data_IF_473374812353
#
_entry.id   IF_473374812353
#
_cell.length_a   1.000
_cell.length_b   1.000
_cell.length_c   1.000
_cell.angle_alpha   90.00
_cell.angle_beta   90.00
_cell.angle_gamma   90.00
#
_symmetry.space_group_name_H-M   'P 1'
#
loop_
_entity.id
_entity.type
_entity.pdbx_description
1 polymer ?
#
# COMPACT_ATOMS: atom_id res chain seq x y z
N UNK A 1 45.31 -51.22 -10.15
CA UNK A 1 43.82 -51.37 -9.83
C UNK A 1 43.40 -49.55 -9.74
N UNK A 2 42.42 -49.43 -10.64
CA UNK A 2 41.90 -48.37 -10.91
C UNK A 2 40.40 -48.08 -9.62
N UNK A 3 40.09 -47.53 -8.77
CA UNK A 3 39.09 -47.35 -8.07
C UNK A 3 38.32 -46.54 -8.24
N UNK A 4 37.19 -47.22 -8.66
CA UNK A 4 35.62 -47.06 -9.74
C UNK A 4 35.38 -45.88 -8.28
N UNK A 5 35.15 -44.53 -8.24
CA UNK A 5 34.69 -43.52 -7.95
C UNK A 5 33.26 -43.92 -7.72
N UNK A 6 32.75 -44.33 -6.59
CA UNK A 6 30.91 -44.63 -6.86
C UNK A 6 29.79 -43.35 -6.91
N UNK A 7 29.36 -42.99 -7.31
CA UNK A 7 28.51 -41.60 -7.77
C UNK A 7 27.77 -41.71 -6.42
N UNK A 8 28.29 -40.72 -5.60
CA UNK A 8 26.99 -40.21 -4.67
C UNK A 8 25.80 -39.73 -5.03
N UNK A 9 25.34 -40.35 -4.75
CA UNK A 9 23.95 -40.11 -5.04
C UNK A 9 22.72 -39.78 -4.13
N UNK A 10 23.09 -39.33 -3.08
CA UNK A 10 22.46 -38.81 -1.93
C UNK A 10 21.38 -37.23 -1.89
N UNK A 11 21.73 -36.41 -2.49
CA UNK A 11 21.45 -35.35 -2.27
C UNK A 11 19.89 -34.43 -3.15
N UNK A 12 19.86 -35.52 -4.26
CA UNK A 12 18.64 -34.82 -5.01
C UNK A 12 17.26 -35.19 -4.16
N UNK A 13 16.32 -36.28 -3.62
CA UNK A 13 15.51 -36.09 -3.02
C UNK A 13 14.33 -35.32 -1.82
N UNK A 14 15.49 -35.01 -0.76
CA UNK A 14 15.59 -33.80 -0.26
C UNK A 14 14.97 -32.42 -0.78
N UNK A 15 15.47 -31.79 -1.48
CA UNK A 15 14.84 -30.54 -2.37
C UNK A 15 13.82 -30.91 -3.12
N UNK A 16 13.43 -31.82 -3.84
CA UNK A 16 12.24 -31.99 -4.73
C UNK A 16 11.05 -31.74 -3.79
N UNK A 17 10.83 -32.63 -2.29
CA UNK A 17 10.28 -32.85 -1.46
C UNK A 17 9.90 -31.65 -0.97
N UNK A 18 10.89 -30.55 -0.55
CA UNK A 18 10.77 -29.52 -0.42
C UNK A 18 10.70 -28.03 -0.95
N UNK A 19 10.54 -28.74 -2.54
CA UNK A 19 10.24 -27.47 -3.08
C UNK A 19 8.73 -27.45 -3.39
N UNK A 20 8.11 -28.85 -3.55
CA UNK A 20 6.45 -29.40 -3.48
C UNK A 20 5.69 -28.85 -2.60
N UNK A 21 6.43 -29.12 -1.18
CA UNK A 21 5.74 -28.56 0.09
C UNK A 21 5.76 -27.16 0.13
N UNK A 22 6.39 -26.22 -0.03
CA UNK A 22 6.25 -24.98 -0.08
C UNK A 22 5.87 -24.29 -1.07
N UNK A 23 5.29 -25.04 -2.57
CA UNK A 23 4.03 -24.80 -3.13
C UNK A 23 2.58 -25.18 -2.51
N UNK A 24 2.95 -26.24 -2.51
CA UNK A 24 1.26 -26.57 -1.44
C UNK A 24 1.07 -25.42 -0.51
N UNK A 25 1.97 -25.06 0.42
CA UNK A 25 1.74 -24.03 1.64
C UNK A 25 1.44 -22.56 0.54
N UNK A 26 1.83 -22.32 -0.43
CA UNK A 26 1.62 -21.00 -0.91
C UNK A 26 -0.04 -21.38 -1.77
N UNK A 27 -0.31 -22.29 -2.23
CA UNK A 27 -1.64 -22.98 -3.17
C UNK A 27 -2.72 -22.53 -1.82
N UNK A 28 -2.39 -23.10 -0.51
CA UNK A 28 -2.91 -23.34 0.62
C UNK A 28 -3.39 -21.63 0.98
N UNK A 29 -2.44 -20.84 1.13
CA UNK A 29 -2.35 -19.25 0.69
C UNK A 29 -3.20 -18.67 0.21
N UNK A 30 -3.24 -19.27 -0.84
CA UNK A 30 -4.04 -18.80 -1.72
C UNK A 30 -5.37 -19.11 -1.58
N UNK A 31 -5.60 -20.31 -1.20
CA UNK A 31 -7.03 -20.32 -0.97
C UNK A 31 -7.80 -19.34 0.25
N UNK A 32 -6.83 -19.64 1.32
CA UNK A 32 -7.42 -18.93 2.52
C UNK A 32 -7.47 -17.31 1.91
N UNK A 33 -7.02 -16.34 1.23
CA UNK A 33 -7.23 -15.33 0.90
C UNK A 33 -8.20 -15.39 0.01
N UNK A 34 -8.48 -16.14 -1.15
CA UNK A 34 -9.87 -16.18 -1.67
C UNK A 34 -10.96 -15.89 -0.60
N UNK A 35 -10.99 -17.31 0.58
CA UNK A 35 -11.74 -17.25 1.89
C UNK A 35 -12.22 -15.44 2.32
N UNK A 36 -10.99 -15.39 2.39
CA UNK A 36 -10.85 -13.78 3.12
C UNK A 36 -11.55 -12.53 1.93
N UNK A 37 -10.97 -12.83 0.97
CA UNK A 37 -12.37 -12.16 -0.17
C UNK A 37 -13.40 -11.85 0.30
N UNK A 38 -14.29 -13.29 -0.14
CA UNK A 38 -15.44 -13.77 0.50
C UNK A 38 -16.35 -13.27 1.45
N UNK A 39 -15.69 -13.37 2.39
CA UNK A 39 -15.55 -12.65 3.75
C UNK A 39 -15.86 -11.53 4.32
N UNK A 40 -14.95 -10.97 3.72
CA UNK A 40 -14.63 -9.30 3.58
C UNK A 40 -15.95 -8.77 2.32
N UNK A 41 -16.51 -9.68 1.15
CA UNK A 41 -17.49 -9.51 0.41
C UNK A 41 -18.88 -9.97 1.17
N UNK A 42 -19.01 -10.61 1.94
CA UNK A 42 -20.14 -10.79 2.97
C UNK A 42 -19.72 -9.50 3.71
N UNK A 43 -19.22 -9.12 4.75
CA UNK A 43 -19.48 -8.23 5.42
C UNK A 43 -19.88 -6.71 4.89
N UNK A 44 -19.35 -6.19 3.28
CA UNK A 44 -20.20 -5.58 2.81
C UNK A 44 -21.37 -5.79 2.77
N UNK A 45 -22.20 -7.20 2.59
CA UNK A 45 -23.34 -7.33 2.41
C UNK A 45 -24.18 -7.41 3.77
N UNK A 46 -23.52 -7.55 4.67
CA UNK A 46 -23.87 -7.71 5.77
C UNK A 46 -24.66 -6.14 6.53
N UNK A 47 -23.66 -5.02 5.71
CA UNK A 47 -23.89 -3.86 6.18
C UNK A 47 -24.96 -3.16 5.06
N UNK A 48 -25.67 -4.05 4.72
CA UNK A 48 -26.79 -4.05 3.78
C UNK A 48 -28.02 -4.34 4.37
N UNK A 49 -27.98 -5.32 5.43
CA UNK A 49 -28.80 -5.83 5.98
C UNK A 49 -29.46 -5.10 7.74
N UNK A 50 -30.80 -5.23 8.48
CA UNK A 50 -31.18 -4.59 9.14
C UNK A 50 -30.44 -5.07 10.71
N UNK A 51 -29.81 -6.57 10.51
CA UNK A 51 -29.35 -7.10 11.96
C UNK A 51 -27.71 -6.95 11.51
N UNK A 52 -27.50 -5.95 11.20
CA UNK A 52 -25.59 -5.60 10.63
C UNK A 52 -25.02 -5.43 12.10
N UNK A 53 -25.55 -4.81 12.76
CA UNK A 53 -25.02 -4.55 14.68
C UNK A 53 -24.41 -5.82 14.75
N UNK A 54 -25.50 -6.78 14.97
CA UNK A 54 -25.12 -8.40 15.33
C UNK A 54 -23.75 -9.04 14.58
N UNK A 55 -23.72 -8.84 13.06
CA UNK A 55 -22.80 -9.10 12.57
C UNK A 55 -21.56 -8.83 12.18
N UNK A 56 -21.70 -7.54 12.00
CA UNK A 56 -20.42 -6.97 11.56
C UNK A 56 -19.02 -6.63 12.17
N UNK A 57 -19.14 -6.31 13.90
CA UNK A 57 -18.30 -6.22 14.41
C UNK A 57 -17.44 -7.78 14.84
N UNK A 58 -18.25 -8.73 14.36
CA UNK A 58 -17.35 -10.37 14.35
C UNK A 58 -16.67 -10.35 13.18
N UNK A 59 -16.98 -9.71 11.72
CA UNK A 59 -17.18 -9.97 10.44
C UNK A 59 -15.78 -8.83 10.53
N UNK A 60 -15.46 -7.72 11.45
CA UNK A 60 -14.41 -6.68 11.41
C UNK A 60 -13.04 -7.52 11.47
N UNK A 61 -12.63 -8.52 12.49
CA UNK A 61 -11.60 -9.49 13.16
C UNK A 61 -10.99 -9.99 11.91
N UNK A 62 -11.89 -9.93 10.77
CA UNK A 62 -11.42 -10.41 9.78
C UNK A 62 -9.66 -9.57 8.90
N UNK A 63 -10.02 -8.48 9.30
CA UNK A 63 -8.62 -7.91 9.25
C UNK A 63 -7.15 -8.26 9.81
N UNK A 64 -7.73 -8.60 10.42
CA UNK A 64 -5.99 -8.94 11.29
C UNK A 64 -5.72 -10.01 10.71
N UNK A 65 -6.56 -11.39 9.98
CA UNK A 65 -6.11 -12.69 9.36
C UNK A 65 -5.75 -12.27 8.22
N UNK A 66 -6.51 -10.95 7.36
CA UNK A 66 -6.29 -10.04 6.00
C UNK A 66 -4.30 -9.81 6.10
N UNK A 67 -4.78 -8.83 7.58
CA UNK A 67 -2.80 -8.24 8.03
C UNK A 67 -1.62 -9.10 8.03
N UNK A 68 -2.16 -10.55 8.63
CA UNK A 68 -1.55 -11.93 8.85
C UNK A 68 -1.12 -12.52 7.64
N UNK A 69 -1.86 -12.53 6.58
CA UNK A 69 -1.47 -13.67 5.64
C UNK A 69 -0.71 -12.68 4.17
N UNK A 70 -1.08 -11.21 4.70
CA UNK A 70 -0.83 -10.88 3.59
C UNK A 70 0.85 -10.40 4.16
N UNK A 71 1.17 -9.91 5.35
CA UNK A 71 2.65 -10.06 5.58
C UNK A 71 3.32 -11.32 5.72
N UNK A 72 2.62 -12.84 6.11
CA UNK A 72 3.35 -13.75 5.29
C UNK A 72 4.08 -14.00 4.03
N UNK A 73 2.69 -13.63 3.26
CA UNK A 73 3.27 -13.27 1.68
C UNK A 73 4.13 -12.52 1.51
N UNK A 74 4.40 -11.19 2.18
CA UNK A 74 5.97 -10.18 1.69
C UNK A 74 6.46 -10.88 1.89
N UNK A 75 6.52 -11.81 3.21
CA UNK A 75 7.87 -12.64 3.50
C UNK A 75 8.05 -13.63 2.32
N UNK A 76 7.29 -14.43 2.01
CA UNK A 76 7.66 -15.33 1.29
C UNK A 76 7.80 -14.81 -0.21
N UNK A 77 7.61 -13.49 -0.58
CA UNK A 77 7.99 -12.87 -1.84
C UNK A 77 9.79 -13.12 -1.62
N UNK A 78 10.03 -12.34 -0.28
CA UNK A 78 11.53 -11.87 0.25
C UNK A 78 12.23 -12.97 -0.20
N UNK A 79 11.82 -14.44 -0.11
CA UNK A 79 12.57 -15.70 -0.05
C UNK A 79 12.58 -15.99 -1.48
N UNK A 80 11.72 -15.37 -2.57
CA UNK A 80 11.75 -15.73 -3.92
C UNK A 80 13.48 -14.50 -4.67
N UNK A 81 13.75 -13.80 -3.63
CA UNK A 81 15.02 -13.09 -4.20
C UNK A 81 16.75 -13.55 -4.23
N UNK A 82 16.60 -14.88 -3.84
CA UNK A 82 17.42 -15.98 -4.13
C UNK A 82 17.76 -15.95 -5.47
N UNK A 83 16.50 -15.96 -5.84
CA UNK A 83 16.85 -16.44 -7.47
C UNK A 83 16.82 -15.10 -8.76
N UNK A 84 17.10 -15.62 -9.70
CA UNK A 84 17.78 -14.27 -10.60
C UNK A 84 16.60 -13.72 -11.08
N UNK A 85 15.45 -12.66 -10.04
CA UNK A 85 14.21 -12.27 -10.51
C UNK A 85 14.32 -11.65 -11.81
N UNK A 86 14.77 -11.38 -12.60
CA UNK A 86 14.85 -11.09 -13.97
C UNK A 86 14.19 -11.82 -15.23
N UNK A 87 14.49 -13.41 -14.33
CA UNK A 87 13.58 -14.54 -15.07
C UNK A 87 12.37 -14.79 -14.20
N UNK A 88 11.94 -14.58 -13.26
CA UNK A 88 11.49 -15.52 -12.56
C UNK A 88 9.75 -14.89 -12.11
N UNK A 89 10.06 -13.44 -13.00
CA UNK A 89 8.07 -12.80 -12.66
C UNK A 89 6.90 -13.83 -13.44
N UNK A 90 6.13 -13.99 -13.08
CA UNK A 90 4.98 -14.15 -14.00
C UNK A 90 4.47 -13.60 -14.91
N UNK A 91 4.38 -13.60 -15.94
CA UNK A 91 3.45 -12.81 -16.92
C UNK A 91 2.43 -12.52 -16.31
N UNK A 92 2.12 -10.85 -16.61
CA UNK A 92 0.62 -10.62 -16.65
C UNK A 92 -0.46 -11.25 -16.40
N UNK A 93 -0.68 -12.00 -17.87
CA UNK A 93 -1.65 -12.87 -18.24
C UNK A 93 -1.77 -14.24 -17.62
N UNK A 94 -0.79 -14.29 -17.24
CA UNK A 94 -0.45 -15.73 -15.92
C UNK A 94 -1.54 -15.31 -14.74
N UNK A 95 -0.59 -13.99 -14.01
CA UNK A 95 -0.99 -13.50 -12.84
C UNK A 95 -2.59 -12.89 -12.98
N UNK A 96 -2.83 -12.68 -13.85
CA UNK A 96 -4.42 -11.72 -14.31
C UNK A 96 -4.90 -12.92 -14.84
N UNK A 97 -5.00 -14.55 -14.14
CA UNK A 97 -5.83 -15.64 -15.38
C UNK A 97 -7.43 -14.75 -15.14
N UNK A 98 -8.27 -15.62 -15.86
CA UNK A 98 -9.47 -15.30 -16.06
C UNK A 98 -10.46 -15.40 -14.64
N UNK A 99 -9.93 -15.81 -13.94
CA UNK A 99 -10.75 -16.28 -12.38
C UNK A 99 -10.42 -15.03 -11.37
N UNK A 100 -8.89 -15.11 -11.73
CA UNK A 100 -8.82 -13.47 -10.59
C UNK A 100 -9.25 -12.12 -11.28
N UNK A 101 -8.95 -11.72 -12.62
CA UNK A 101 -9.72 -11.06 -13.37
C UNK A 101 -11.44 -11.09 -13.29
N UNK A 102 -12.25 -12.10 -12.57
CA UNK A 102 -13.45 -11.58 -12.51
C UNK A 102 -13.71 -11.43 -11.04
N UNK A 103 -12.78 -11.57 -9.74
CA UNK A 103 -12.53 -11.56 -8.56
C UNK A 103 -12.34 -10.27 -8.48
N UNK A 104 -11.28 -9.84 -9.34
CA UNK A 104 -10.38 -8.14 -9.54
C UNK A 104 -11.77 -7.37 -9.90
N UNK A 105 -12.56 -7.75 -10.44
CA UNK A 105 -13.29 -6.72 -11.56
C UNK A 105 -14.76 -6.52 -9.62
N UNK A 106 -15.29 -7.74 -9.05
CA UNK A 106 -16.11 -7.70 -8.30
C UNK A 106 -15.36 -7.26 -6.90
N UNK A 107 -14.35 -6.95 -6.65
CA UNK A 107 -13.67 -6.53 -5.92
C UNK A 107 -13.29 -4.76 -5.52
N UNK A 108 -13.14 -4.59 -7.63
CA UNK A 108 -13.46 -3.72 -7.79
C UNK A 108 -15.03 -2.41 -7.71
N UNK A 109 -15.60 -3.19 -7.93
CA UNK A 109 -16.97 -2.98 -8.36
C UNK A 109 -17.77 -2.83 -6.91
N UNK A 110 -17.14 -3.94 -5.57
CA UNK A 110 -17.60 -3.79 -4.62
C UNK A 110 -17.14 -2.68 -3.91
N UNK A 111 -15.54 -2.39 -3.47
CA UNK A 111 -14.82 -1.14 -2.93
C UNK A 111 -15.34 -0.41 -3.52
N UNK A 112 -15.43 0.19 -4.94
CA UNK A 112 -15.82 1.26 -5.59
C UNK A 112 -17.07 1.70 -4.88
N UNK A 113 -17.18 2.86 -3.85
CA UNK A 113 -18.16 3.52 -3.60
C UNK A 113 -18.65 4.47 -4.52
N UNK A 114 -20.19 5.31 -4.48
CA UNK A 114 -20.96 6.06 -4.03
C UNK A 114 -19.93 6.76 -2.81
N UNK A 115 -19.29 7.22 -2.73
CA UNK A 115 -18.56 8.28 -1.39
C UNK A 115 -19.82 9.00 -1.02
N UNK A 116 -20.41 9.10 -1.52
CA UNK A 116 -21.78 10.24 -1.55
C UNK A 116 -22.48 10.11 -0.05
N UNK A 117 -22.27 8.81 0.22
CA UNK A 117 -23.12 8.60 1.76
C UNK A 117 -22.11 8.15 2.91
N UNK A 118 -20.24 8.70 2.60
CA UNK A 118 -20.15 8.15 3.45
C UNK A 118 -19.75 9.36 4.51
N UNK A 119 -19.97 8.99 5.86
CA UNK A 119 -20.31 9.68 7.08
C UNK A 119 -18.41 11.10 6.89
N UNK A 120 -17.87 10.83 5.91
CA UNK A 120 -16.67 11.92 5.73
C UNK A 120 -17.15 12.64 4.63
N UNK A 121 -18.08 12.69 4.05
CA UNK A 121 -18.72 13.78 3.14
C UNK A 121 -19.35 14.75 4.34
N UNK A 122 -18.57 15.66 4.90
CA UNK A 122 -18.61 16.42 6.43
C UNK A 122 -19.87 17.15 6.13
N UNK A 123 -19.94 17.96 4.70
CA UNK A 123 -20.89 19.15 4.53
C UNK A 123 -20.38 20.05 5.29
N UNK A 124 -21.98 21.33 5.47
CA UNK A 124 -21.83 22.05 6.91
C UNK A 124 -22.37 21.77 7.63
N UNK A 125 -21.41 21.83 8.58
CA UNK A 125 -22.12 21.62 10.07
C UNK A 125 -22.98 22.36 10.55
N UNK A 126 -23.95 22.74 11.71
CA UNK A 126 -25.07 22.72 11.62
C UNK A 126 -24.99 23.86 11.64
N UNK A 127 -24.25 24.85 12.05
CA UNK A 127 -23.88 26.17 12.23
C UNK A 127 -23.75 27.10 10.50
N UNK A 128 -23.93 26.20 9.49
CA UNK A 128 -23.40 26.53 8.18
C UNK A 128 -21.59 26.76 7.97
N UNK A 129 -20.92 26.44 9.12
CA UNK A 129 -19.46 25.95 8.95
C UNK A 129 -18.94 24.99 7.96
N UNK A 130 -18.03 25.35 7.48
CA UNK A 130 -17.30 23.93 6.97
C UNK A 130 -16.96 22.64 8.01
N UNK A 131 -17.55 21.80 8.27
CA UNK A 131 -17.31 20.46 8.93
C UNK A 131 -15.86 20.13 8.46
N UNK A 132 -15.23 20.01 9.77
CA UNK A 132 -13.83 19.80 9.31
C UNK A 132 -13.73 18.23 10.61
N UNK A 133 -14.55 18.16 11.45
CA UNK A 133 -14.66 17.17 12.22
C UNK A 133 -16.20 16.80 12.26
N UNK A 134 -16.21 15.56 12.34
CA UNK A 134 -17.49 14.62 12.28
C UNK A 134 -17.03 13.82 13.59
N UNK A 135 -17.43 13.50 15.24
CA UNK A 135 -17.45 12.46 15.90
C UNK A 135 -18.90 12.44 16.43
N UNK A 136 -19.02 11.01 16.80
CA UNK A 136 -20.21 10.45 17.22
C UNK A 136 -19.98 9.56 18.94
N UNK A 137 -20.50 9.79 19.67
CA UNK A 137 -20.49 8.56 20.48
C UNK A 137 -21.99 8.45 21.27
N UNK A 138 -21.86 7.34 21.74
CA UNK A 138 -22.90 6.68 22.84
C UNK A 138 -22.58 7.37 24.39
N UNK A 139 -23.63 7.69 25.83
CA UNK A 139 -23.27 7.60 26.75
C UNK A 139 -22.82 6.68 27.87
N UNK A 140 -22.18 6.41 28.74
CA UNK A 140 -21.32 5.57 28.93
C UNK A 140 -22.59 4.72 29.88
N UNK A 141 -24.06 4.78 29.54
CA UNK A 141 -24.92 4.32 30.38
C UNK A 141 -25.84 3.87 29.10
N UNK A 142 -25.31 4.24 27.92
CA UNK A 142 -25.78 4.12 26.32
C UNK A 142 -27.44 4.31 26.59
N UNK A 143 -27.86 5.17 27.09
CA UNK A 143 -29.09 5.64 27.09
C UNK A 143 -29.62 7.16 26.44
N UNK A 144 -28.28 7.62 26.04
CA UNK A 144 -27.96 9.11 25.04
C UNK A 144 -26.56 8.88 24.15
N UNK A 145 -27.18 9.27 22.99
CA UNK A 145 -26.15 9.32 22.01
C UNK A 145 -26.04 10.91 21.60
N UNK A 146 -24.75 10.93 21.16
CA UNK A 146 -24.03 12.57 20.70
C UNK A 146 -23.19 12.29 19.80
N UNK A 147 -23.62 13.22 18.65
CA UNK A 147 -22.49 14.02 17.75
C UNK A 147 -22.31 15.51 17.83
N UNK A 148 -20.65 15.57 17.71
CA UNK A 148 -19.63 16.65 17.65
C UNK A 148 -19.59 16.96 16.39
N UNK A 149 -19.19 18.53 15.79
CA UNK A 149 -18.96 18.76 14.71
C UNK A 149 -17.62 20.11 15.55
N UNK A 150 -16.27 19.70 14.40
CA UNK A 150 -15.14 20.84 14.77
C UNK A 150 -14.67 20.94 16.19
N UNK A 151 -15.06 20.27 17.16
CA UNK A 151 -14.88 19.88 18.28
C UNK A 151 -15.97 20.73 19.20
N UNK A 152 -16.96 20.81 18.87
CA UNK A 152 -17.85 21.97 18.85
C UNK A 152 -18.60 21.11 20.22
N UNK A 153 -20.29 21.66 20.27
CA UNK A 153 -20.47 21.06 21.62
C UNK A 153 -21.62 20.16 21.07
N UNK A 154 -21.23 19.19 21.84
CA UNK A 154 -22.16 17.57 21.65
C UNK A 154 -23.59 17.90 21.44
N UNK A 155 -24.18 17.65 20.31
CA UNK A 155 -25.42 17.42 19.68
C UNK A 155 -26.53 16.37 20.04
N UNK A 156 -27.24 16.03 21.09
CA UNK A 156 -28.24 14.38 21.30
C UNK A 156 -28.40 13.90 19.80
N UNK A 157 -28.36 13.13 19.20
CA UNK A 157 -28.78 12.54 18.49
C UNK A 157 -29.76 10.96 18.53
N UNK A 158 -30.36 10.93 17.48
CA UNK A 158 -31.03 9.86 17.79
C UNK A 158 -30.46 8.77 17.75
N UNK A 159 -30.98 7.59 18.46
CA UNK A 159 -30.17 5.83 17.98
C UNK A 159 -30.27 5.66 16.50
N UNK A 160 -30.80 5.70 15.76
CA UNK A 160 -31.23 5.49 14.55
C UNK A 160 -30.18 6.31 13.54
N UNK A 161 -29.75 7.94 14.03
CA UNK A 161 -28.95 8.46 13.58
C UNK A 161 -27.64 8.02 14.11
N UNK A 162 -27.36 7.88 15.09
CA UNK A 162 -26.05 6.87 15.89
C UNK A 162 -25.94 5.54 14.93
N UNK A 163 -26.83 4.73 14.75
CA UNK A 163 -26.34 3.65 13.93
C UNK A 163 -26.54 3.57 12.39
N UNK A 164 -27.00 4.86 11.86
CA UNK A 164 -26.80 4.94 10.59
C UNK A 164 -25.04 5.30 10.27
N UNK A 165 -24.73 6.63 11.11
CA UNK A 165 -23.47 6.98 11.15
C UNK A 165 -22.39 5.83 11.37
N UNK A 166 -22.51 4.88 12.57
CA UNK A 166 -21.80 3.70 12.42
C UNK A 166 -21.69 2.52 11.91
N UNK A 167 -23.11 2.33 11.30
CA UNK A 167 -23.02 1.52 9.49
C UNK A 167 -22.22 1.86 8.46
N UNK A 168 -22.28 3.55 8.32
CA UNK A 168 -21.65 3.93 7.08
C UNK A 168 -20.22 4.00 7.32
N UNK A 169 -19.48 3.81 8.57
CA UNK A 169 -18.12 3.58 8.83
C UNK A 169 -17.88 2.25 8.44
N UNK A 170 -18.33 0.91 9.42
CA UNK A 170 -18.18 0.04 8.90
C UNK A 170 -18.14 -0.61 7.29
N UNK A 171 -19.36 0.10 6.65
CA UNK A 171 -19.48 -0.37 5.34
C UNK A 171 -18.21 0.19 4.56
N UNK A 172 -17.82 1.29 4.72
CA UNK A 172 -16.68 1.71 4.36
C UNK A 172 -15.19 0.97 4.76
N UNK A 173 -15.06 0.73 5.97
CA UNK A 173 -14.38 -0.72 6.67
C UNK A 173 -14.12 -1.70 5.79
N UNK A 174 -15.04 -2.46 5.86
CA UNK A 174 -15.69 -3.37 4.54
C UNK A 174 -14.73 -3.43 4.05
N UNK A 175 -15.30 -2.22 2.59
CA UNK A 175 -15.06 -2.20 1.30
C UNK A 175 -13.09 -1.85 1.21
N UNK A 176 -12.35 -1.47 2.07
CA UNK A 176 -11.05 -1.51 2.44
C UNK A 176 -10.35 -2.53 2.54
N UNK A 177 -10.88 -3.52 3.52
CA UNK A 177 -10.60 -4.70 3.29
C UNK A 177 -10.94 -5.85 2.37
N UNK A 178 -12.41 -5.57 0.97
CA UNK A 178 -12.34 -6.16 0.30
C UNK A 178 -10.64 -6.02 -0.44
N UNK A 179 -9.99 -4.78 -1.15
CA UNK A 179 -9.27 -4.73 -1.78
C UNK A 179 -7.98 -5.39 -1.04
N UNK A 180 -7.67 -5.19 0.23
CA UNK A 180 -6.66 -5.91 0.86
C UNK A 180 -6.60 -7.53 0.80
N UNK A 181 -7.70 -7.77 0.34
CA UNK A 181 -7.54 -9.48 0.58
C UNK A 181 -7.11 -10.17 -0.56
N UNK A 182 -8.14 -9.13 -1.71
CA UNK A 182 -7.57 -9.21 -2.92
C UNK A 182 -6.39 -8.94 -3.47
N UNK A 183 -5.28 -8.28 -2.97
CA UNK A 183 -3.96 -7.53 -2.59
C UNK A 183 -3.07 -8.70 -1.94
N UNK A 184 -3.80 -9.67 -0.85
CA UNK A 184 -3.22 -10.70 -0.58
C UNK A 184 -2.89 -11.69 -1.49
N UNK A 185 -4.95 -12.36 -2.28
CA UNK A 185 -4.66 -13.06 -3.04
C UNK A 185 -3.40 -13.32 -4.19
N UNK A 186 -3.12 -12.02 -4.69
CA UNK A 186 -2.51 -11.56 -5.45
C UNK A 186 -1.05 -11.81 -5.54
N UNK A 187 -0.75 -11.45 -3.99
CA UNK A 187 0.59 -11.70 -3.44
C UNK A 187 0.69 -13.42 -3.21
N UNK A 188 0.35 -14.16 -2.62
CA UNK A 188 -0.09 -15.12 -2.65
C UNK A 188 0.41 -16.21 -4.46
N UNK A 189 -0.73 -15.72 -5.62
CA UNK A 189 -0.96 -16.10 -6.55
C UNK A 189 0.75 -15.76 -6.82
N UNK A 190 1.13 -14.69 -6.80
CA UNK A 190 3.00 -14.44 -7.48
C UNK A 190 3.65 -15.34 -7.15
N UNK A 191 3.58 -15.11 -5.33
CA UNK A 191 4.60 -16.76 -4.82
C UNK A 191 4.35 -18.31 -5.51
N UNK A 192 3.02 -18.34 -5.39
CA UNK A 192 3.27 -20.15 -6.23
C UNK A 192 3.39 -20.09 -7.94
N UNK A 193 3.47 -18.80 -8.52
CA UNK A 193 3.36 -19.15 -9.87
C UNK A 193 5.46 -18.84 -9.75
N UNK A 194 5.50 -17.89 -9.28
CA UNK A 194 7.21 -18.19 -9.09
C UNK A 194 7.68 -19.35 -8.87
N UNK A 195 6.75 -19.98 -7.73
CA UNK A 195 7.42 -21.31 -7.30
C UNK A 195 7.32 -22.50 -8.20
N UNK A 196 6.27 -22.41 -8.84
CA UNK A 196 5.62 -23.40 -10.39
C UNK A 196 6.95 -23.41 -11.48
N UNK A 197 7.58 -22.29 -11.57
CA UNK A 197 8.07 -22.11 -12.36
C UNK A 197 9.69 -22.77 -12.56
N UNK A 198 9.78 -23.75 -13.82
CA UNK A 198 10.81 -24.53 -13.94
C UNK A 198 12.46 -23.91 -13.42
N UNK A 199 13.26 -24.41 -12.85
CA UNK A 199 14.83 -23.91 -13.01
C UNK A 199 15.23 -24.00 -14.38
N UNK A 200 15.13 -22.88 -15.11
CA UNK A 200 15.85 -22.78 -16.37
C UNK A 200 17.48 -22.87 -16.23
N UNK A 201 18.02 -23.90 -16.84
CA UNK A 201 19.46 -24.09 -17.21
C UNK A 201 19.76 -22.51 -17.07
N UNK A 202 21.35 -22.64 -16.38
CA UNK A 202 22.35 -21.54 -16.80
C UNK A 202 23.07 -21.40 -17.89
N UNK A 203 22.42 -22.49 -18.85
CA UNK A 203 23.22 -22.15 -20.32
C UNK A 203 22.98 -20.57 -21.11
N UNK A 204 21.79 -19.86 -20.56
CA UNK A 204 21.80 -18.78 -21.52
C UNK A 204 22.93 -18.08 -21.55
N UNK A 205 23.53 -17.44 -22.58
CA UNK A 205 24.66 -16.87 -22.94
C UNK A 205 24.86 -15.55 -22.17
N UNK A 206 26.41 -15.21 -21.60
CA UNK A 206 26.17 -13.66 -20.75
C UNK A 206 25.80 -12.86 -22.11
N UNK A 207 24.51 -12.12 -21.48
CA UNK A 207 24.25 -10.88 -22.37
C UNK A 207 25.82 -9.57 -22.78
N UNK A 208 25.91 -9.73 -24.21
CA UNK A 208 26.63 -8.90 -24.57
C UNK A 208 27.41 -7.64 -23.36
N UNK A 209 28.40 -7.39 -23.14
CA UNK A 209 28.69 -5.93 -22.59
C UNK A 209 27.65 -4.71 -23.37
N UNK A 210 27.39 -3.95 -22.86
CA UNK A 210 26.81 -2.95 -22.99
C UNK A 210 27.22 -2.07 -23.80
N UNK A 211 27.40 -1.30 -24.69
CA UNK A 211 28.20 -0.19 -25.13
C UNK A 211 27.81 1.02 -24.48
N UNK A 212 28.56 1.47 -24.05
CA UNK A 212 28.63 3.15 -23.42
C UNK A 212 27.81 3.96 -24.19
N UNK A 213 26.31 4.24 -23.79
CA UNK A 213 25.95 4.85 -25.21
C UNK A 213 26.35 6.63 -24.42
N UNK A 214 26.93 7.17 -25.25
CA UNK A 214 27.02 8.02 -25.44
C UNK A 214 25.72 9.30 -26.19
N UNK A 215 24.96 9.18 -25.68
CA UNK A 215 23.62 10.26 -26.07
C UNK A 215 23.72 11.06 -24.98
N UNK A 216 23.79 12.57 -25.38
CA UNK A 216 23.23 13.65 -25.06
C UNK A 216 22.27 14.15 -25.33
N UNK A 217 21.77 13.66 -26.49
CA UNK A 217 20.45 14.11 -26.87
C UNK A 217 19.44 13.27 -25.81
N UNK A 218 19.35 12.25 -25.58
CA UNK A 218 18.63 11.38 -24.38
C UNK A 218 18.82 12.24 -23.16
N UNK A 219 19.63 12.51 -22.94
CA UNK A 219 19.97 13.12 -21.49
C UNK A 219 19.47 14.42 -21.38
N UNK A 220 19.19 15.13 -22.25
CA UNK A 220 18.49 16.24 -21.90
C UNK A 220 17.19 15.99 -21.90
N UNK A 221 16.77 15.37 -23.28
CA UNK A 221 15.26 14.70 -23.23
C UNK A 221 14.81 14.02 -21.42
N UNK A 222 15.60 13.19 -20.96
CA UNK A 222 15.23 12.59 -19.68
C UNK A 222 15.39 13.65 -18.33
N UNK A 223 15.91 15.01 -18.71
CA UNK A 223 16.34 15.78 -17.84
C UNK A 223 14.55 17.07 -17.48
N UNK A 224 14.44 17.22 -18.76
CA UNK A 224 13.50 18.15 -18.95
C UNK A 224 12.21 17.05 -18.32
N UNK A 225 11.73 15.80 -18.80
CA UNK A 225 11.24 14.85 -18.30
C UNK A 225 10.93 15.14 -16.64
N UNK A 226 12.03 14.64 -15.94
CA UNK A 226 12.13 14.37 -14.62
C UNK A 226 11.99 15.99 -14.10
N UNK A 227 12.35 17.02 -14.21
CA UNK A 227 11.74 18.16 -13.85
C UNK A 227 10.22 18.72 -13.58
N UNK A 228 9.73 17.98 -15.27
CA UNK A 228 8.10 18.42 -15.37
C UNK A 228 7.12 17.36 -13.89
N UNK A 229 7.83 16.08 -13.91
CA UNK A 229 7.55 15.06 -12.85
C UNK A 229 7.33 15.74 -12.01
N UNK A 230 8.67 16.44 -11.29
CA UNK A 230 9.14 17.09 -9.86
C UNK A 230 7.63 18.29 -10.01
N UNK A 231 7.97 18.76 -11.25
CA UNK A 231 6.75 20.38 -11.31
C UNK A 231 5.57 20.42 -10.67
N UNK A 232 5.06 19.03 -11.75
CA UNK A 232 3.65 18.53 -11.37
C UNK A 232 3.75 18.03 -9.89
N UNK A 233 4.37 17.34 -9.60
CA UNK A 233 3.97 16.35 -7.94
C UNK A 233 4.33 17.98 -7.26
N UNK A 234 4.64 18.66 -7.16
CA UNK A 234 5.10 19.74 -6.17
C UNK A 234 3.81 20.83 -6.40
N UNK A 235 3.44 21.05 -7.37
CA UNK A 235 2.18 21.69 -8.00
C UNK A 235 1.17 21.56 -7.71
N UNK A 236 0.50 20.14 -8.22
CA UNK A 236 -0.33 19.25 -7.59
C UNK A 236 -0.99 19.52 -6.06
N UNK A 237 0.29 19.20 -5.63
CA UNK A 237 -0.05 19.49 -3.96
C UNK A 237 -0.28 20.76 -3.63
N UNK A 238 0.12 21.33 -4.16
CA UNK A 238 0.58 23.43 -3.77
C UNK A 238 -1.70 23.56 -4.61
N UNK A 239 -1.64 23.48 -5.52
CA UNK A 239 -3.03 23.47 -6.11
C UNK A 239 -3.90 23.12 -4.90
N UNK A 240 -3.94 21.76 -4.49
CA UNK A 240 -4.67 21.05 -3.57
C UNK A 240 -4.65 22.09 -2.21
N UNK A 241 -3.88 22.47 -1.78
CA UNK A 241 -3.55 23.69 -0.82
C UNK A 241 -4.54 24.34 -0.81
N UNK A 242 -4.28 25.41 -2.25
CA UNK A 242 -4.77 26.65 -2.87
C UNK A 242 -6.52 26.74 -2.78
N UNK A 243 -7.04 25.68 -2.93
CA UNK A 243 -8.24 24.79 -2.97
C UNK A 243 -8.81 24.37 -2.06
N UNK A 244 -7.98 24.47 -0.76
CA UNK A 244 -8.71 24.01 0.19
C UNK A 244 -9.21 22.36 0.77
N UNK A 245 -8.94 21.71 -0.15
CA UNK A 245 -8.90 20.36 -0.32
C UNK A 245 -8.68 19.49 0.89
N UNK A 246 -7.99 19.95 2.19
CA UNK A 246 -7.24 19.60 3.60
C UNK A 246 -7.66 19.98 5.17
N UNK A 247 -9.33 20.69 4.99
CA UNK A 247 -9.28 21.51 6.34
C UNK A 247 -10.13 20.01 6.90
N UNK A 248 -10.62 19.23 6.24
CA UNK A 248 -11.07 17.75 7.27
C UNK A 248 -10.43 17.20 7.97
N UNK A 249 -8.80 17.41 7.75
CA UNK A 249 -7.87 16.68 8.74
C UNK A 249 -7.70 17.50 10.18
N UNK A 250 -7.95 18.65 9.75
CA UNK A 250 -7.68 19.56 11.44
C UNK A 250 -7.73 19.51 12.68
N UNK A 251 -8.88 18.21 12.43
CA UNK A 251 -10.34 18.44 13.52
C UNK A 251 -10.42 17.04 14.88
N UNK A 252 -9.95 15.99 14.15
CA UNK A 252 -10.04 14.61 14.51
C UNK A 252 -8.93 14.53 15.94
N UNK A 253 -8.78 14.62 17.07
CA UNK A 253 -7.87 14.79 17.71
C UNK A 253 -7.54 13.56 17.92
N UNK A 254 -6.33 13.16 18.01
CA UNK A 254 -5.95 11.33 17.79
C UNK A 254 -5.46 11.16 19.60
N UNK A 255 -6.01 10.35 20.46
CA UNK A 255 -5.30 10.18 21.78
C UNK A 255 -3.51 10.14 21.27
N UNK A 256 -2.54 10.72 22.85
CA UNK A 256 -1.21 10.64 22.15
C UNK A 256 -0.95 9.45 22.24
N UNK A 257 -1.03 8.63 22.85
CA UNK A 257 -0.82 7.30 22.68
C UNK A 257 -0.91 6.69 21.31
N UNK A 258 -1.97 6.98 20.63
CA UNK A 258 -2.40 6.67 19.25
C UNK A 258 -1.69 7.88 18.08
N UNK A 259 -1.27 8.96 18.59
CA UNK A 259 -0.46 9.58 17.77
C UNK A 259 0.94 9.35 17.76
N UNK A 260 1.18 8.95 18.85
CA UNK A 260 2.56 8.61 18.65
C UNK A 260 2.99 6.90 17.89
N UNK A 261 1.98 6.08 17.72
CA UNK A 261 2.12 4.75 16.81
C UNK A 261 1.80 5.23 15.54
N UNK A 262 0.83 6.05 15.23
CA UNK A 262 0.83 6.73 13.77
C UNK A 262 1.73 7.30 13.08
N UNK A 263 2.53 7.85 14.07
CA UNK A 263 3.67 8.60 13.51
C UNK A 263 4.87 8.02 13.05
N UNK A 264 5.20 7.21 14.24
CA UNK A 264 6.29 6.17 14.43
C UNK A 264 6.31 4.78 13.42
N UNK A 265 4.91 4.53 12.71
CA UNK A 265 4.52 3.61 12.16
C UNK A 265 5.56 3.62 10.49
N UNK A 266 5.10 4.59 9.64
CA UNK A 266 5.93 4.75 8.51
C UNK A 266 7.30 5.06 8.78
N UNK A 267 8.01 5.23 9.82
CA UNK A 267 9.25 5.57 9.89
C UNK A 267 9.79 4.13 10.06
N UNK A 268 9.18 3.23 11.04
CA UNK A 268 9.66 1.89 11.54
C UNK A 268 9.43 1.16 10.30
N UNK A 269 8.02 1.22 9.68
CA UNK A 269 8.18 -0.03 8.46
C UNK A 269 9.18 0.34 7.37
N UNK A 270 9.20 1.71 6.94
CA UNK A 270 9.66 2.04 5.83
C UNK A 270 11.66 1.26 5.76
N UNK A 271 11.74 2.14 7.07
CA UNK A 271 13.31 1.67 7.26
C UNK A 271 13.49 0.45 7.66
N UNK A 272 12.75 -0.37 8.30
CA UNK A 272 13.04 -1.58 8.80
C UNK A 272 12.48 -2.31 6.96
N UNK A 273 11.88 -2.38 6.30
CA UNK A 273 11.74 -2.70 4.84
C UNK A 273 13.06 -2.34 4.38
N UNK A 274 13.48 -0.95 4.18
CA UNK A 274 14.97 -0.75 3.46
C UNK A 274 15.52 -1.52 3.62
N UNK A 275 16.12 -2.09 4.82
CA UNK A 275 16.98 -3.26 5.27
C UNK A 275 16.94 -4.62 4.45
N UNK A 276 15.82 -4.70 4.06
CA UNK A 276 15.42 -6.23 3.77
C UNK A 276 15.43 -5.73 2.06
N UNK A 277 15.42 -4.44 1.43
CA UNK A 277 15.40 -4.19 0.17
C UNK A 277 16.73 -4.54 -0.68
N UNK A 278 16.89 -5.20 -1.70
CA UNK A 278 17.93 -5.62 -2.77
C UNK A 278 17.93 -4.82 -3.83
N UNK A 279 16.38 -3.84 -4.20
CA UNK A 279 16.12 -2.80 -5.33
C UNK A 279 15.56 -2.20 -4.72
N UNK A 280 15.31 -1.07 -5.90
CA UNK A 280 15.03 0.10 -5.30
C UNK A 280 13.34 0.03 -5.33
N UNK A 281 12.52 0.74 -4.62
CA UNK A 281 10.95 0.43 -4.04
C UNK A 281 10.51 0.74 -5.54
N UNK A 282 10.58 1.56 -6.50
CA UNK A 282 9.38 2.21 -8.01
C UNK A 282 10.05 1.17 -8.79
N UNK A 283 11.38 0.02 -9.14
CA UNK A 283 12.03 -0.37 -10.08
C UNK A 283 11.07 -1.70 -10.76
N UNK A 284 10.07 -1.88 -11.51
CA UNK A 284 9.44 -2.95 -11.55
C UNK A 284 10.25 -3.51 -12.71
N UNK A 285 10.80 -5.04 -12.38
CA UNK A 285 11.55 -5.44 -13.62
C UNK A 285 11.18 -5.81 -14.76
N UNK A 286 9.66 -5.94 -14.82
CA UNK A 286 9.31 -6.09 -16.53
C UNK A 286 9.08 -4.85 -17.15
N UNK A 287 8.50 -3.72 -16.04
CA UNK A 287 8.64 -2.42 -16.76
C UNK A 287 9.97 -1.84 -16.91
N UNK A 288 11.17 -1.61 -16.38
CA UNK A 288 11.95 -1.72 -16.92
C UNK A 288 12.57 -2.39 -17.92
N UNK A 289 12.22 -4.04 -18.24
CA UNK A 289 12.77 -4.92 -19.30
C UNK A 289 11.86 -4.11 -20.71
N UNK A 290 10.91 -3.41 -20.25
CA UNK A 290 9.68 -3.11 -21.74
C UNK A 290 10.53 -1.59 -21.75
N UNK A 291 10.59 -0.77 -20.77
CA UNK A 291 11.35 0.58 -21.63
C UNK A 291 13.11 0.40 -21.91
N UNK A 292 13.21 -0.77 -21.24
CA UNK A 292 15.00 -0.38 -22.39
C UNK A 292 14.69 -1.39 -23.20
N UNK A 293 13.90 -2.40 -23.95
CA UNK A 293 13.52 -2.54 -25.05
C UNK A 293 13.44 -1.24 -26.26
N UNK A 294 12.35 -0.28 -25.69
CA UNK A 294 11.79 0.58 -26.46
C UNK A 294 12.82 1.39 -26.88
N UNK A 295 13.91 2.02 -25.95
CA UNK A 295 14.73 3.66 -25.03
C UNK A 295 15.97 3.04 -25.00
N UNK A 296 16.91 1.58 -25.37
CA UNK A 296 17.74 0.80 -24.68
C UNK A 296 18.07 0.33 -23.51
N UNK A 297 19.16 0.15 -23.46
CA UNK A 297 19.40 -1.26 -22.19
C UNK A 297 20.24 -0.25 -21.02
N UNK A 298 19.55 -0.48 -19.96
CA UNK A 298 20.14 0.36 -18.86
C UNK A 298 19.15 2.29 -18.63
N UNK A 299 18.39 2.33 -19.97
CA UNK A 299 18.19 3.53 -19.59
C UNK A 299 16.27 3.66 -18.56
N UNK A 300 15.93 2.88 -18.12
CA UNK A 300 15.02 2.48 -16.72
C UNK A 300 15.82 2.49 -15.87
N UNK A 301 17.18 2.31 -15.46
CA UNK A 301 17.74 2.47 -14.31
C UNK A 301 18.52 3.65 -13.99
N UNK A 302 19.12 4.36 -15.70
CA UNK A 302 19.60 5.48 -15.47
C UNK A 302 18.47 6.82 -14.86
N UNK A 303 17.36 6.56 -15.47
CA UNK A 303 16.23 7.33 -15.45
C UNK A 303 15.43 7.53 -13.72
N UNK A 304 15.97 6.25 -13.42
CA UNK A 304 15.32 6.23 -11.88
C UNK A 304 16.12 7.06 -11.25
N UNK A 305 17.45 6.13 -11.54
CA UNK A 305 18.80 7.12 -9.89
C UNK A 305 18.61 8.52 -10.46
N UNK A 306 17.95 9.58 -11.34
CA UNK A 306 17.73 10.69 -11.54
C UNK A 306 16.54 11.16 -11.00
N UNK A 307 15.55 10.23 -11.43
CA UNK A 307 14.34 11.05 -10.70
C UNK A 307 14.73 10.79 -9.28
N UNK A 308 14.99 10.16 -8.34
CA UNK A 308 15.13 9.67 -7.12
C UNK A 308 13.52 10.00 -6.56
N UNK A 309 12.88 8.84 -6.95
CA UNK A 309 11.68 8.89 -6.59
C UNK A 309 10.98 8.75 -5.11
N UNK A 310 12.31 8.43 -4.08
CA UNK A 310 11.77 8.04 -2.76
C UNK A 310 12.43 9.82 -2.41
N UNK A 311 12.82 10.31 -2.66
CA UNK A 311 13.41 12.15 -2.38
C UNK A 311 11.76 12.52 -2.92
N UNK A 312 11.97 12.10 -4.34
CA UNK A 312 10.26 12.96 -4.69
C UNK A 312 9.23 13.02 -3.57
N UNK A 313 9.25 11.23 -3.38
CA UNK A 313 7.75 11.78 -2.19
C UNK A 313 8.06 11.84 -0.57
N UNK A 314 9.67 11.99 -0.21
CA UNK A 314 9.67 12.62 0.82
C UNK A 314 9.36 13.91 0.96
N UNK A 315 9.74 15.19 -0.54
CA UNK A 315 9.74 16.41 -0.40
C UNK A 315 7.77 16.65 -0.71
N UNK A 316 6.84 15.54 -1.55
CA UNK A 316 5.80 16.04 -1.67
C UNK A 316 4.94 15.87 -0.13
N UNK A 317 5.63 15.20 0.45
CA UNK A 317 4.90 14.75 1.52
C UNK A 317 5.04 15.80 2.96
N UNK A 318 6.65 15.96 2.53
CA UNK A 318 6.92 17.45 3.44
C UNK A 318 5.66 19.06 3.04
N UNK A 319 5.96 19.05 1.94
CA UNK A 319 4.95 20.15 1.24
C UNK A 319 3.50 19.79 1.71
N UNK A 320 2.89 18.45 1.71
CA UNK A 320 1.54 18.20 2.32
C UNK A 320 1.82 18.39 3.20
N UNK A 321 2.43 18.00 4.79
CA UNK A 321 2.74 18.06 6.20
C UNK A 321 2.47 19.65 6.75
N UNK A 322 3.08 20.46 5.71
CA UNK A 322 3.67 21.80 6.04
C UNK A 322 2.58 22.69 5.44
N UNK A 323 1.63 22.17 4.44
CA UNK A 323 0.08 22.57 3.91
C UNK A 323 -0.72 22.35 4.88
N UNK A 324 -0.84 21.49 5.46
CA UNK A 324 -1.94 21.00 6.12
C UNK A 324 -1.74 21.63 7.77
N UNK A 325 -0.52 21.48 7.90
CA UNK A 325 -0.20 22.10 9.33
C UNK A 325 -0.66 23.82 9.07
N UNK A 326 -0.56 24.28 8.01
CA UNK A 326 -0.74 26.09 8.23
C UNK A 326 -2.66 26.03 7.97
N UNK A 327 -2.69 24.88 7.41
CA UNK A 327 -4.57 25.19 7.17
C UNK A 327 -4.99 25.36 8.46
N UNK A 328 -4.71 24.22 9.22
CA UNK A 328 -4.97 23.51 10.65
C UNK A 328 -4.86 25.56 11.51
N UNK A 329 -3.53 25.69 11.21
CA UNK A 329 -3.18 26.90 11.77
C UNK A 329 -4.32 28.18 12.04
N UNK A 330 -4.91 27.59 10.74
CA UNK A 330 -5.64 29.13 10.01
C UNK A 330 -7.09 28.68 10.56
N UNK A 331 -7.74 27.73 10.59
CA UNK A 331 -9.09 27.33 10.82
C UNK A 331 -9.64 27.13 11.94
N UNK A 332 -8.60 27.79 13.39
CA UNK A 332 -9.20 27.66 14.56
C UNK A 332 -8.59 28.51 15.97
N UNK A 333 -9.13 28.61 16.82
CA UNK A 333 -8.63 29.32 17.78
C UNK A 333 -7.92 28.37 19.05
N UNK A 334 -7.45 27.37 18.57
CA UNK A 334 -6.61 26.46 19.56
C UNK A 334 -5.26 26.06 19.02
N UNK A 335 -4.68 25.20 19.73
CA UNK A 335 -3.78 24.56 19.34
C UNK A 335 -3.99 23.52 17.82
N UNK A 336 -2.83 23.35 17.21
CA UNK A 336 -2.80 22.68 15.80
C UNK A 336 -2.75 21.56 16.26
N UNK A 337 -3.75 20.46 15.79
CA UNK A 337 -3.73 18.75 15.88
C UNK A 337 -2.64 18.36 14.89
N UNK A 338 -1.45 17.80 15.68
CA UNK A 338 -0.44 17.30 14.75
C UNK A 338 -0.19 15.77 14.34
N UNK A 339 -1.90 15.30 14.51
CA UNK A 339 -1.85 13.69 14.15
C UNK A 339 -1.68 13.56 12.87
N UNK A 340 -2.40 14.16 11.57
CA UNK A 340 -2.37 14.18 10.09
C UNK A 340 -0.77 14.75 9.74
N UNK A 341 -0.60 16.06 10.13
CA UNK A 341 0.70 16.78 9.88
C UNK A 341 1.78 16.13 10.09
N UNK A 342 1.67 15.53 11.50
CA UNK A 342 2.53 14.70 11.54
C UNK A 342 2.98 13.14 10.83
N UNK A 343 1.67 12.49 10.67
CA UNK A 343 1.73 11.40 9.89
C UNK A 343 2.52 11.74 8.84
N UNK A 344 1.93 13.61 7.99
CA UNK A 344 3.07 13.33 6.56
C UNK A 344 4.26 13.39 6.86
N UNK A 345 4.61 13.98 7.55
CA UNK A 345 5.98 14.60 8.25
C UNK A 345 6.80 13.37 8.37
N UNK A 346 5.99 12.33 8.79
CA UNK A 346 6.82 10.76 9.39
C UNK A 346 6.78 10.12 7.84
N UNK A 347 5.94 10.38 7.08
CA UNK A 347 6.25 9.43 6.24
C UNK A 347 7.15 10.14 5.54
N UNK A 348 7.21 11.46 5.18
CA UNK A 348 8.47 12.22 4.88
C UNK A 348 9.85 11.71 5.00
N UNK A 349 10.07 12.18 6.36
CA UNK A 349 11.43 11.61 7.12
C UNK A 349 11.21 10.02 6.90
N UNK A 350 10.20 9.00 6.80
CA UNK A 350 10.80 7.54 6.47
C UNK A 350 11.22 7.65 4.40
N UNK A 351 10.72 7.88 4.27
CA UNK A 351 11.16 8.05 2.51
C UNK A 351 12.42 8.93 2.29
N UNK A 352 13.14 9.68 3.25
CA UNK A 352 14.50 10.24 3.03
C UNK A 352 15.31 9.55 3.78
N UNK A 353 14.95 8.50 4.97
CA UNK A 353 15.82 7.76 5.74
C UNK A 353 15.92 6.67 4.56
N UNK A 354 14.48 6.27 4.13
CA UNK A 354 14.89 4.52 3.63
C UNK A 354 15.46 4.98 2.22
N UNK A 355 15.63 6.33 1.78
CA UNK A 355 16.64 6.81 0.28
C UNK A 355 18.06 6.89 0.77
N UNK A 356 18.33 7.37 2.06
CA UNK A 356 19.38 6.92 2.75
C UNK A 356 20.66 6.21 2.99
N UNK A 357 19.60 5.02 3.79
CA UNK A 357 20.04 3.55 4.19
C UNK A 357 19.88 3.21 2.89
N UNK A 358 19.38 2.94 1.76
CA UNK A 358 19.26 2.11 0.37
C UNK A 358 20.80 2.53 -0.15
N UNK A 359 20.76 4.01 -0.31
CA UNK A 359 22.12 4.56 -0.73
C UNK A 359 23.18 3.85 -0.04
N UNK A 360 23.29 3.97 1.54
CA UNK A 360 24.48 3.81 2.41
C UNK A 360 24.60 2.08 1.88
N UNK A 361 23.47 1.21 1.54
CA UNK A 361 23.84 -0.44 1.56
C UNK A 361 24.35 -0.37 -0.01
N UNK A 362 24.22 0.55 -0.60
CA UNK A 362 24.86 0.81 -1.87
C UNK A 362 23.62 -0.41 -3.37
N UNK A 363 22.53 -0.31 -2.65
CA UNK A 363 21.26 -0.53 -3.23
C UNK A 363 20.86 -0.13 -5.35
N UNK A 364 21.23 -1.45 -5.72
CA UNK A 364 21.23 -0.75 -7.45
C UNK A 364 20.08 0.12 -7.65
N UNK A 365 20.03 1.08 -8.63
CA UNK A 365 18.38 2.09 -8.64
C UNK A 365 18.37 2.90 -8.03
N UNK A 366 19.44 3.19 -6.32
CA UNK A 366 19.42 4.68 -5.48
C UNK A 366 20.52 5.34 -5.88
#
# INVERSE_FOLDING_TARGET
MKEIAKPDNSTAPDETVNAMRSLRRARQFMWVSTVLVAVSLFAVIACTRLEWSRIVPYLMWNHVAIIAVFAFGMFAVRGLSGRPLHRSMPRPGELFARPILIVAVVAALVAAPNWVDTPWDMGPAPDGSIATSHNWHASPDGSHYFESFNRGADREISQEQYDQLNRGLYSMFARIWVLFSFLALMTWRFVALSRDAPPKSNSAPSAPAVPAVTNDSSRSKSTALIAAIWTLAIGANLANFALGGQQEFCSTPMPPEMQLIVMAMPIVFFCVTSIFMKRALFVSPWIASLIDRKRGAGFSASFMVRLKPLLLFSATSLICAAGTAMQCAKGGEGPVDWTVPGFLLSCSVAFALTHVMMRWRRVPGV
#
